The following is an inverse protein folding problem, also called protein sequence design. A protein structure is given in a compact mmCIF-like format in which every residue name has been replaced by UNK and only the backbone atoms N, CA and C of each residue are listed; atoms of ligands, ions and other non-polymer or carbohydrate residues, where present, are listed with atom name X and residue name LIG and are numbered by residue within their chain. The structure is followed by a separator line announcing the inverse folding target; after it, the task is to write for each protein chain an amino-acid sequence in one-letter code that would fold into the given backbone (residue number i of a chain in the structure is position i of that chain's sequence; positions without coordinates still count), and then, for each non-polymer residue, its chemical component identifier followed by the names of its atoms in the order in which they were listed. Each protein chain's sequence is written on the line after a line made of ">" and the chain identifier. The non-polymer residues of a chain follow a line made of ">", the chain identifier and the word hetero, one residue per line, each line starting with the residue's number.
data_IF_333672238014
#
_entry.id   IF_333672238014
#
_cell.length_a   1.000
_cell.length_b   1.000
_cell.length_c   1.000
_cell.angle_alpha   90.00
_cell.angle_beta   90.00
_cell.angle_gamma   90.00
#
_symmetry.space_group_name_H-M   'P 1'
#
loop_
_entity.id
_entity.type
_entity.pdbx_description
1 polymer ?
#
# COMPACT_ATOMS: atom_id res chain seq x y z
N UNK A 1 -15.68 14.84 -13.75
CA UNK A 1 -15.15 14.28 -14.74
C UNK A 1 -14.33 12.84 -14.51
N UNK A 2 -13.94 11.92 -15.22
CA UNK A 2 -13.68 10.19 -15.19
C UNK A 2 -12.03 10.98 -14.88
N UNK A 3 -11.65 10.32 -14.33
CA UNK A 3 -10.13 10.39 -13.52
C UNK A 3 -9.35 8.83 -13.70
N UNK A 4 -9.01 8.62 -15.50
CA UNK A 4 -8.02 7.41 -16.09
C UNK A 4 -6.44 7.41 -15.07
N UNK A 5 -6.34 6.75 -14.82
CA UNK A 5 -4.69 5.85 -14.62
C UNK A 5 -4.29 6.70 -15.24
N UNK A 6 -2.96 7.25 -14.52
CA UNK A 6 -1.89 7.78 -15.95
C UNK A 6 -0.54 7.05 -15.23
N UNK A 7 -0.11 7.11 -16.50
CA UNK A 7 1.41 6.30 -16.76
C UNK A 7 2.43 7.21 -17.12
N UNK A 8 3.47 8.01 -16.02
CA UNK A 8 5.00 8.72 -16.74
C UNK A 8 5.98 7.83 -17.14
N UNK A 9 5.33 7.04 -18.36
CA UNK A 9 6.22 6.34 -19.55
C UNK A 9 5.81 6.31 -20.80
N UNK A 10 6.27 7.09 -21.48
CA UNK A 10 6.14 7.19 -22.93
C UNK A 10 6.89 5.74 -23.63
N UNK A 11 7.57 5.12 -23.25
CA UNK A 11 7.97 3.74 -23.61
C UNK A 11 7.05 2.54 -23.79
N UNK A 12 5.73 2.65 -22.91
CA UNK A 12 4.70 1.32 -22.60
C UNK A 12 3.98 1.78 -24.15
N UNK A 13 3.59 2.90 -24.37
CA UNK A 13 2.86 2.58 -25.85
C UNK A 13 3.59 2.31 -27.43
N UNK A 14 4.97 1.90 -27.00
CA UNK A 14 5.85 1.26 -28.15
C UNK A 14 5.86 0.07 -27.94
N UNK A 15 5.41 -0.62 -26.52
CA UNK A 15 5.20 -1.91 -26.36
C UNK A 15 4.27 -2.91 -27.43
N UNK A 16 5.00 -4.07 -28.12
CA UNK A 16 3.45 -4.66 -28.85
C UNK A 16 2.82 -5.67 -27.47
N UNK A 17 3.57 -5.67 -26.56
CA UNK A 17 3.25 -6.61 -25.06
C UNK A 17 3.97 -6.50 -24.48
N UNK A 18 2.97 -5.93 -22.97
CA UNK A 18 3.41 -5.90 -21.84
C UNK A 18 3.24 -6.84 -20.94
N UNK A 19 4.56 -7.65 -20.39
CA UNK A 19 4.52 -8.45 -19.43
C UNK A 19 4.23 -8.29 -17.93
N UNK A 20 3.59 -8.23 -17.21
CA UNK A 20 3.94 -8.28 -15.73
C UNK A 20 4.36 -9.27 -14.80
N UNK A 21 5.24 -9.78 -15.33
CA UNK A 21 6.21 -10.93 -14.40
C UNK A 21 5.99 -11.18 -13.29
N UNK A 22 5.85 -10.63 -12.16
CA UNK A 22 5.49 -10.91 -11.10
C UNK A 22 4.23 -10.88 -10.54
N UNK A 23 3.07 -10.78 -11.24
CA UNK A 23 1.55 -11.25 -11.41
C UNK A 23 1.77 -12.26 -12.41
N UNK A 24 2.41 -13.07 -13.42
CA UNK A 24 2.07 -13.88 -14.43
C UNK A 24 1.21 -13.88 -15.67
N UNK A 25 1.04 -12.27 -15.35
CA UNK A 25 0.01 -11.80 -16.67
C UNK A 25 0.53 -11.11 -17.65
N UNK A 26 0.41 -10.98 -18.82
CA UNK A 26 0.30 -10.12 -20.05
C UNK A 26 -0.47 -9.79 -20.84
N UNK A 27 -0.51 -8.58 -21.42
CA UNK A 27 -1.62 -8.10 -22.10
C UNK A 27 -1.60 -9.05 -23.59
N UNK A 28 -0.85 -9.81 -24.25
CA UNK A 28 -1.29 -10.82 -25.03
C UNK A 28 -1.66 -11.84 -24.68
N UNK A 29 -1.57 -12.34 -23.14
CA UNK A 29 -2.27 -13.22 -22.66
C UNK A 29 -3.72 -13.64 -22.46
N UNK A 30 -4.21 -12.62 -21.89
CA UNK A 30 -5.36 -11.74 -21.07
C UNK A 30 -5.57 -10.86 -21.55
N UNK A 31 -7.26 -10.32 -21.64
CA UNK A 31 -7.90 -9.15 -21.80
C UNK A 31 -8.60 -8.57 -20.57
N UNK A 32 -7.32 -7.54 -20.20
CA UNK A 32 -7.29 -7.05 -19.25
C UNK A 32 -8.63 -5.55 -18.66
N UNK A 33 -8.83 -5.06 -19.76
CA UNK A 33 -10.32 -4.95 -20.17
C UNK A 33 -11.60 -5.56 -19.49
N UNK A 34 -11.67 -6.69 -19.94
CA UNK A 34 -12.89 -7.40 -19.66
C UNK A 34 -12.34 -8.30 -17.97
N UNK A 35 -11.77 -8.43 -17.87
CA UNK A 35 -11.28 -8.78 -16.60
C UNK A 35 -11.40 -8.28 -15.34
N UNK A 36 -10.84 -6.49 -15.51
CA UNK A 36 -10.50 -5.76 -14.38
C UNK A 36 -11.22 -4.32 -14.82
N UNK A 37 -11.87 -4.00 -16.36
CA UNK A 37 -11.55 -2.67 -16.49
C UNK A 37 -13.63 -1.68 -15.25
N UNK A 38 -14.21 -3.02 -14.37
CA UNK A 38 -14.84 -2.57 -13.48
C UNK A 38 -14.08 -2.21 -11.80
N UNK A 39 -12.80 -2.80 -12.12
CA UNK A 39 -12.27 -2.28 -10.38
C UNK A 39 -12.73 -0.61 -10.31
N UNK A 40 -13.05 -0.43 -9.33
CA UNK A 40 -13.11 1.04 -8.59
C UNK A 40 -12.18 1.02 -7.26
N UNK A 41 -11.95 -0.03 -6.27
CA UNK A 41 -11.18 0.00 -4.90
C UNK A 41 -10.15 -0.94 -5.04
N UNK A 42 -8.88 -0.98 -4.85
CA UNK A 42 -7.98 -1.88 -4.51
C UNK A 42 -7.18 -1.62 -3.30
N UNK A 43 -7.92 -3.05 -2.73
CA UNK A 43 -7.02 -3.22 -0.93
C UNK A 43 -5.40 -3.83 -1.58
N UNK A 44 -4.04 -3.62 -0.67
CA UNK A 44 -2.82 -3.94 -0.69
C UNK A 44 -2.27 -4.01 0.71
N UNK A 45 -1.40 -5.14 1.38
CA UNK A 45 -1.07 -5.17 2.28
C UNK A 45 -0.27 -6.70 2.24
N UNK A 46 0.19 -6.93 3.25
CA UNK A 46 1.73 -7.20 3.23
C UNK A 46 1.13 -9.03 2.84
N UNK A 47 0.53 -9.53 4.22
CA UNK A 47 0.79 -11.05 3.85
C UNK A 47 -0.75 -11.64 2.85
N UNK A 48 -0.50 -12.80 1.95
CA UNK A 48 -1.37 -13.45 1.04
C UNK A 48 -2.49 -13.72 1.45
N UNK A 49 -2.30 -14.75 2.68
CA UNK A 49 -3.55 -14.93 3.56
C UNK A 49 -4.24 -14.16 4.57
N UNK A 50 -3.86 -13.00 4.51
CA UNK A 50 -4.15 -11.49 5.05
C UNK A 50 -5.14 -11.04 3.96
N UNK A 51 -4.78 -11.11 2.68
CA UNK A 51 -5.58 -10.62 1.47
C UNK A 51 -6.73 -11.77 1.06
N UNK A 52 -6.18 -12.79 1.23
CA UNK A 52 -7.29 -13.67 1.12
C UNK A 52 -8.65 -13.84 1.65
N UNK A 53 -8.48 -13.54 3.00
CA UNK A 53 -9.17 -13.48 4.13
C UNK A 53 -10.25 -11.81 3.82
N UNK A 54 -9.92 -10.60 3.51
CA UNK A 54 -10.04 -9.69 3.07
C UNK A 54 -11.36 -9.60 2.31
N UNK A 55 -10.77 -10.54 1.27
CA UNK A 55 -11.47 -10.95 -0.45
C UNK A 55 -12.76 -11.63 0.18
N UNK A 56 -12.34 -12.52 0.95
CA UNK A 56 -13.79 -13.33 1.61
C UNK A 56 -14.45 -12.32 2.60
N UNK A 57 -14.30 -11.54 3.56
CA UNK A 57 -15.01 -10.85 4.23
C UNK A 57 -15.44 -9.72 3.22
N UNK A 58 -14.84 -9.23 2.15
CA UNK A 58 -15.63 -8.37 1.64
C UNK A 58 -16.58 -8.68 1.01
N UNK A 59 -16.38 -10.17 0.05
CA UNK A 59 -17.91 -11.08 -1.03
C UNK A 59 -18.89 -10.90 -0.17
N UNK A 60 -19.23 -10.93 1.73
CA UNK A 60 -20.01 -11.19 2.10
C UNK A 60 -20.39 -10.01 2.36
N UNK A 61 -19.95 -8.83 2.97
CA UNK A 61 -20.48 -7.84 3.34
C UNK A 61 -21.38 -7.20 2.26
N UNK A 62 -21.16 -7.61 0.75
CA UNK A 62 -21.67 -7.22 -0.98
C UNK A 62 -22.37 -7.98 -1.18
N UNK A 63 -22.59 -9.11 -0.39
CA UNK A 63 -23.53 -10.01 -0.65
C UNK A 63 -23.52 -10.60 -2.10
N UNK A 64 -21.96 -10.83 -2.50
CA UNK A 64 -21.67 -11.62 -3.94
C UNK A 64 -20.70 -13.10 -3.11
N UNK A 65 -20.42 -13.28 -2.03
CA UNK A 65 -20.14 -14.15 -1.43
C UNK A 65 -21.56 -15.24 -1.55
N UNK A 66 -20.98 -16.90 -1.60
CA UNK A 66 -21.93 -17.78 -1.23
C UNK A 66 -21.06 -18.62 -0.13
N UNK A 67 -21.81 -19.30 0.31
CA UNK A 67 -21.04 -20.25 1.14
C UNK A 67 -19.87 -21.31 0.49
N UNK A 68 -18.77 -21.54 0.79
CA UNK A 68 -17.96 -22.20 0.24
C UNK A 68 -17.28 -21.67 -0.77
N UNK A 69 -17.69 -20.76 -1.45
CA UNK A 69 -17.04 -20.39 -2.92
C UNK A 69 -15.28 -19.60 -2.52
N UNK A 70 -14.53 -20.81 -3.24
CA UNK A 70 -13.47 -20.07 -3.23
C UNK A 70 -13.42 -18.84 -4.53
N UNK A 71 -12.15 -18.35 -3.96
CA UNK A 71 -11.67 -16.93 -4.14
C UNK A 71 -10.03 -17.09 -5.39
N UNK A 72 -10.14 -17.62 -6.43
CA UNK A 72 -8.81 -18.32 -6.58
C UNK A 72 -8.04 -16.93 -7.04
N UNK A 73 -6.53 -16.96 -6.82
CA UNK A 73 -5.33 -16.38 -6.76
C UNK A 73 -5.21 -16.31 -8.47
N UNK A 74 -5.52 -15.45 -8.51
CA UNK A 74 -5.26 -14.90 -9.68
C UNK A 74 -3.50 -14.75 -10.65
N UNK A 75 -2.75 -14.60 -9.40
CA UNK A 75 -1.57 -14.72 -9.74
C UNK A 75 -0.97 -15.97 -9.51
N UNK A 76 -1.79 -17.11 -9.58
CA UNK A 76 -1.83 -18.93 -9.70
C UNK A 76 -0.56 -19.16 -10.54
N UNK A 77 0.21 -18.79 -11.63
CA UNK A 77 1.20 -18.74 -12.09
C UNK A 77 2.63 -18.28 -11.34
N UNK A 78 2.68 -18.13 -10.31
CA UNK A 78 3.83 -17.41 -9.81
C UNK A 78 3.77 -17.47 -7.95
N UNK A 79 4.54 -17.71 -7.06
CA UNK A 79 3.90 -17.37 -6.04
C UNK A 79 4.68 -15.78 -5.32
N UNK A 80 4.71 -14.52 -6.04
CA UNK A 80 5.79 -13.59 -5.72
C UNK A 80 4.52 -12.74 -4.85
N UNK A 81 2.98 -12.62 -5.81
CA UNK A 81 2.43 -11.89 -5.28
C UNK A 81 1.04 -13.04 -5.27
N UNK A 82 -0.23 -12.70 -4.66
CA UNK A 82 -1.46 -13.66 -4.62
C UNK A 82 -2.48 -12.34 -4.81
N UNK A 83 -3.15 -12.63 -5.97
CA UNK A 83 -4.23 -11.20 -6.42
C UNK A 83 -5.51 -12.08 -6.37
N UNK A 84 -6.74 -11.30 -5.60
CA UNK A 84 -8.15 -11.84 -5.59
C UNK A 84 -9.16 -10.70 -6.23
N UNK A 85 -10.02 -11.03 -6.87
CA UNK A 85 -11.06 -10.00 -7.04
C UNK A 85 -12.92 -10.36 -6.59
N UNK A 86 -13.16 -9.50 -6.21
CA UNK A 86 -15.18 -9.57 -6.25
C UNK A 86 -15.62 -8.58 -6.49
N UNK A 87 -16.11 -8.43 -7.47
CA UNK A 87 -17.02 -7.37 -8.46
C UNK A 87 -16.23 -6.11 -8.70
N UNK A 88 -16.18 -4.76 -7.75
CA UNK A 88 -15.44 -3.75 -8.14
C UNK A 88 -14.68 -3.77 -7.32
N UNK A 89 -13.61 -4.85 -6.36
CA UNK A 89 -12.56 -4.65 -5.37
C UNK A 89 -11.60 -5.98 -6.38
N UNK A 90 -10.74 -5.76 -5.97
CA UNK A 90 -9.25 -6.29 -6.03
C UNK A 90 -9.17 -6.04 -4.92
N UNK A 91 -8.06 -7.10 -4.31
CA UNK A 91 -7.03 -7.26 -3.36
C UNK A 91 -6.07 -8.12 -3.59
N UNK A 92 -4.56 -7.19 -3.23
CA UNK A 92 -3.44 -7.76 -4.00
C UNK A 92 -2.09 -7.55 -2.43
N UNK A 93 -1.72 -9.10 -2.55
CA UNK A 93 -0.56 -8.99 -1.21
C UNK A 93 1.21 -8.30 -2.04
N UNK A 94 1.43 -7.67 -1.21
CA UNK A 94 3.03 -6.91 -1.28
C UNK A 94 4.10 -7.55 -0.70
N UNK A 95 4.06 -8.28 -0.19
CA UNK A 95 5.35 -8.78 1.22
C UNK A 95 5.59 -7.68 1.58
N UNK A 96 7.18 -7.30 1.92
CA UNK A 96 7.54 -6.44 3.14
C UNK A 96 8.64 -5.69 2.71
N UNK A 97 8.23 -4.20 3.19
CA UNK A 97 9.51 -3.12 2.84
C UNK A 97 9.47 -2.24 1.30
N UNK A 98 9.86 -1.10 1.71
CA UNK A 98 9.69 -0.45 -0.05
C UNK A 98 9.91 -1.41 -1.27
N UNK A 99 11.07 -2.37 -1.60
CA UNK A 99 11.43 -2.78 -2.93
C UNK A 99 10.10 -3.77 -2.97
N UNK A 100 9.76 -4.58 -2.13
CA UNK A 100 8.19 -5.81 -2.74
C UNK A 100 7.42 -4.59 -2.76
N UNK A 101 6.24 -3.74 -2.07
CA UNK A 101 5.52 -2.83 -2.60
C UNK A 101 6.08 -1.90 -4.31
N UNK A 102 6.94 -1.59 -4.10
CA UNK A 102 7.66 -0.98 -5.62
C UNK A 102 6.87 -1.70 -6.50
N UNK A 103 7.39 -2.89 -6.98
CA UNK A 103 7.32 -4.34 -8.05
C UNK A 103 6.00 -4.31 -7.99
N UNK A 104 5.04 -4.46 -6.88
CA UNK A 104 3.87 -5.23 -7.06
C UNK A 104 3.23 -3.48 -7.33
N UNK A 105 3.52 -2.22 -6.91
CA UNK A 105 2.65 -0.98 -7.93
C UNK A 105 2.91 -0.86 -9.12
N UNK A 106 4.04 -0.91 -9.22
CA UNK A 106 4.38 -0.71 -10.89
C UNK A 106 3.47 -1.60 -11.73
N UNK A 107 3.53 -2.91 -11.37
CA UNK A 107 2.39 -3.97 -12.08
C UNK A 107 1.15 -4.23 -12.12
N UNK A 108 0.69 -3.22 -10.73
CA UNK A 108 -0.51 -3.02 -10.95
C UNK A 108 -1.07 -2.02 -11.47
N UNK A 109 -0.31 -0.67 -11.28
CA UNK A 109 -1.05 0.47 -11.82
C UNK A 109 -0.97 0.41 -13.42
N UNK A 110 0.24 -0.37 -14.09
CA UNK A 110 -0.02 -0.41 -15.30
C UNK A 110 -1.09 -1.81 -15.58
N UNK A 111 -1.45 -2.64 -15.12
CA UNK A 111 -2.89 -3.73 -14.72
C UNK A 111 -3.76 -2.55 -15.09
N UNK A 112 -3.88 -1.96 -14.32
CA UNK A 112 -5.34 -0.86 -14.22
C UNK A 112 -5.30 0.44 -15.16
N UNK A 113 -4.01 0.79 -15.92
CA UNK A 113 -4.15 1.85 -16.80
C UNK A 113 -4.90 0.38 -18.08
N UNK A 114 -3.94 -0.20 -18.18
CA UNK A 114 -4.38 -1.08 -19.85
C UNK A 114 -5.97 -2.15 -19.46
N UNK A 115 -6.11 -1.75 -18.68
CA UNK A 115 -7.90 -2.31 -18.16
C UNK A 115 -9.00 -1.01 -18.25
N UNK A 116 -8.46 -0.16 -18.52
CA UNK A 116 -8.99 1.24 -18.66
C UNK A 116 -9.65 1.91 -18.11
N UNK A 117 -9.32 1.44 -16.55
CA UNK A 117 -9.69 1.53 -15.42
C UNK A 117 -9.79 3.37 -14.90
N UNK A 118 -10.83 3.96 -14.33
CA UNK A 118 -10.79 4.95 -13.60
C UNK A 118 -11.49 5.19 -12.61
N UNK A 119 -11.02 6.71 -11.91
CA UNK A 119 -11.70 6.83 -10.49
C UNK A 119 -11.52 5.60 -9.61
N UNK A 120 -9.78 5.08 -9.56
CA UNK A 120 -9.87 4.51 -8.72
C UNK A 120 -9.21 4.39 -6.87
N UNK A 121 -9.92 3.82 -6.28
CA UNK A 121 -8.91 4.56 -5.03
C UNK A 121 -8.13 3.01 -4.32
N UNK A 122 -7.05 3.44 -4.30
CA UNK A 122 -6.13 2.40 -3.35
C UNK A 122 -6.04 2.60 -1.87
N UNK A 123 -6.15 1.42 -0.97
CA UNK A 123 -5.82 1.69 0.38
C UNK A 123 -5.05 0.26 0.67
N UNK A 124 -3.81 0.82 1.44
CA UNK A 124 -2.60 -0.03 1.84
C UNK A 124 -3.58 -0.24 3.66
N UNK A 125 -3.69 -1.26 3.70
CA UNK A 125 -3.79 -2.14 4.89
C UNK A 125 -2.60 -3.17 5.46
N UNK A 126 -2.24 -3.04 6.96
CA UNK A 126 -1.42 -3.05 7.22
C UNK A 126 -1.18 -3.45 9.03
N UNK A 127 0.15 -3.96 9.34
CA UNK A 127 0.43 -3.27 10.49
C UNK A 127 1.48 -2.98 11.09
N UNK A 128 1.82 -1.69 12.28
CA UNK A 128 2.74 -1.15 12.41
C UNK A 128 2.96 -1.05 14.12
N UNK A 129 4.32 -0.81 14.78
CA UNK A 129 4.53 0.12 15.93
C UNK A 129 3.74 1.37 16.45
N UNK A 130 2.58 1.43 17.12
CA UNK A 130 2.84 2.59 17.67
C UNK A 130 3.43 3.52 18.33
N UNK A 131 3.38 4.38 18.31
CA UNK A 131 4.08 5.78 19.25
C UNK A 131 3.15 6.34 19.86
N UNK A 132 2.99 6.24 21.67
CA UNK A 132 2.06 7.01 21.98
C UNK A 132 0.68 6.45 21.92
N UNK A 133 0.11 5.30 21.68
CA UNK A 133 -0.54 4.79 21.42
C UNK A 133 -1.37 3.25 21.96
N UNK A 134 -2.23 3.27 22.13
CA UNK A 134 -2.58 1.40 22.90
C UNK A 134 -2.58 0.77 22.04
N UNK A 135 -2.04 -0.57 22.31
CA UNK A 135 -2.39 -1.69 20.95
C UNK A 135 -3.73 -1.75 20.38
N UNK A 136 -4.05 -2.16 19.44
CA UNK A 136 -4.98 -2.72 18.84
C UNK A 136 -5.64 -1.07 18.12
N UNK A 137 -4.89 0.00 18.37
CA UNK A 137 -5.08 1.31 18.01
C UNK A 137 -4.95 1.36 16.68
N UNK A 138 -6.04 1.98 15.32
CA UNK A 138 -5.80 2.46 14.44
C UNK A 138 -5.27 3.58 14.07
N UNK A 139 -4.28 3.60 12.94
CA UNK A 139 -3.84 5.20 12.46
C UNK A 139 -4.08 5.11 10.94
N UNK A 140 -4.99 6.38 10.68
CA UNK A 140 -5.02 7.10 9.18
C UNK A 140 -3.71 7.78 8.98
N UNK A 141 -3.04 7.47 8.13
CA UNK A 141 -2.07 8.48 7.66
C UNK A 141 -2.57 9.29 6.87
N UNK A 142 -1.89 10.36 7.92
CA UNK A 142 -2.07 11.67 7.25
C UNK A 142 -0.85 11.92 5.86
N UNK A 143 0.33 11.69 6.11
CA UNK A 143 1.75 11.90 5.55
C UNK A 143 2.13 10.67 6.30
N UNK A 144 3.38 9.98 5.19
CA UNK A 144 4.40 9.08 5.04
C UNK A 144 5.22 9.98 5.45
N UNK A 145 5.87 9.30 6.34
CA UNK A 145 7.66 10.42 6.65
C UNK A 145 8.62 9.42 6.93
N UNK A 146 9.80 9.74 6.08
CA UNK A 146 11.05 9.27 6.54
C UNK A 146 11.70 9.22 7.57
N UNK A 147 12.56 8.43 8.26
CA UNK A 147 13.62 8.24 9.35
C UNK A 147 14.09 9.57 9.52
N UNK A 148 13.77 11.05 9.23
CA UNK A 148 14.01 11.90 9.51
C UNK A 148 12.96 12.93 9.70
N UNK A 149 12.01 12.59 9.68
CA UNK A 149 10.66 13.01 10.06
C UNK A 149 9.87 13.87 8.42
N UNK A 150 10.49 13.60 7.28
CA UNK A 150 10.02 14.43 6.81
C UNK A 150 9.26 14.48 5.81
N UNK A 151 8.04 14.61 4.98
CA UNK A 151 7.10 14.08 4.17
C UNK A 151 7.79 13.77 2.45
N UNK A 152 9.04 12.83 2.76
CA UNK A 152 9.66 12.26 1.30
C UNK A 152 9.79 10.71 1.43
N UNK A 153 10.49 10.39 -0.27
CA UNK A 153 10.87 9.68 -0.61
C UNK A 153 12.08 9.91 -1.23
N UNK A 154 13.17 9.25 -0.99
CA UNK A 154 14.38 9.46 -1.65
C UNK A 154 14.95 7.60 -2.35
N UNK A 155 14.63 8.06 -3.49
CA UNK A 155 15.04 6.84 -4.41
C UNK A 155 16.89 7.64 -5.34
N UNK A 156 17.07 6.12 -5.86
CA UNK A 156 18.67 6.64 -6.80
C UNK A 156 18.18 5.95 -8.52
N UNK A 157 18.09 6.87 -9.04
CA UNK A 157 17.44 6.67 -10.20
C UNK A 157 19.04 6.53 -11.30
N UNK A 158 19.04 5.81 -12.00
CA UNK A 158 20.51 6.55 -12.61
C UNK A 158 21.33 6.36 -11.84
N UNK A 159 22.07 6.39 -10.33
CA UNK A 159 22.82 6.86 -9.67
C UNK A 159 22.77 8.28 -9.30
N UNK A 160 21.54 9.19 -9.43
CA UNK A 160 20.90 10.40 -9.13
C UNK A 160 19.93 10.30 -8.26
N UNK A 161 20.12 11.19 -7.18
CA UNK A 161 19.19 11.15 -5.82
C UNK A 161 18.11 11.88 -6.15
N UNK A 162 16.54 11.30 -6.77
CA UNK A 162 15.11 11.70 -6.73
C UNK A 162 14.21 11.90 -5.33
N UNK A 163 14.01 13.20 -4.92
CA UNK A 163 12.87 13.00 -4.26
C UNK A 163 11.61 13.31 -4.39
N UNK A 164 10.63 12.33 -4.28
CA UNK A 164 9.54 12.25 -4.22
C UNK A 164 8.64 12.67 -3.10
N UNK A 165 7.51 13.88 -3.25
CA UNK A 165 6.43 13.60 -2.01
C UNK A 165 5.32 12.67 -1.79
N UNK A 166 5.30 12.48 -0.41
CA UNK A 166 4.65 11.38 0.22
C UNK A 166 3.23 11.84 0.79
N UNK A 167 2.47 12.52 0.54
CA UNK A 167 1.43 13.47 0.59
C UNK A 167 0.04 11.99 0.29
N UNK A 168 -0.95 12.20 0.93
CA UNK A 168 -1.90 11.17 0.44
C UNK A 168 -3.30 12.27 0.71
N UNK A 169 -4.29 11.48 0.22
CA UNK A 169 -5.79 12.32 -0.23
C UNK A 169 -6.09 12.44 1.52
N UNK A 170 -6.05 14.03 1.65
CA UNK A 170 -7.07 14.38 3.03
C UNK A 170 -8.41 13.97 3.29
N UNK A 171 -9.14 13.98 2.30
CA UNK A 171 -10.63 13.93 2.26
C UNK A 171 -10.86 12.10 1.87
N UNK A 172 -10.11 11.15 1.67
CA UNK A 172 -10.16 10.06 2.13
C UNK A 172 -10.03 9.53 2.88
N UNK A 173 -8.91 10.54 4.21
CA UNK A 173 -8.44 10.21 5.57
C UNK A 173 -9.69 10.65 6.29
N UNK A 174 -10.64 11.54 6.44
CA UNK A 174 -11.57 12.23 6.88
C UNK A 174 -12.81 11.32 6.48
N UNK A 175 -13.13 10.85 5.40
CA UNK A 175 -14.14 9.86 4.60
C UNK A 175 -14.00 8.46 5.61
N UNK A 176 -12.29 7.96 6.04
CA UNK A 176 -11.78 6.88 6.57
C UNK A 176 -12.43 7.31 8.03
N UNK A 177 -11.99 7.88 8.26
CA UNK A 177 -12.22 8.73 9.73
C UNK A 177 -13.34 8.18 10.30
N UNK A 178 -14.56 9.67 9.36
CA UNK A 178 -16.04 8.48 9.87
C UNK A 178 -16.44 7.45 9.70
N UNK A 179 -16.33 6.68 8.61
CA UNK A 179 -16.07 5.11 8.81
C UNK A 179 -15.80 4.64 10.20
N UNK A 180 -14.74 5.05 10.74
CA UNK A 180 -14.51 4.54 12.09
C UNK A 180 -15.23 4.57 13.39
N UNK A 181 -15.57 6.40 13.03
CA UNK A 181 -16.71 6.46 14.12
C UNK A 181 -17.80 6.47 14.19
N UNK A 182 -18.76 5.67 13.04
CA UNK A 182 -19.37 4.90 12.72
C UNK A 182 -19.73 3.75 12.89
N UNK A 183 -18.69 2.91 12.84
CA UNK A 183 -18.05 1.25 13.23
C UNK A 183 -18.07 1.19 15.17
N UNK A 184 -17.56 2.28 15.43
CA UNK A 184 -17.65 2.57 17.08
C UNK A 184 -16.88 1.33 17.70
N UNK A 185 -15.58 0.86 17.16
CA UNK A 185 -15.23 -0.58 17.89
C UNK A 185 -13.90 -0.55 18.15
N UNK A 186 -13.30 0.26 17.53
CA UNK A 186 -11.33 0.58 17.74
C UNK A 186 -11.61 2.11 17.55
N UNK A 187 -10.49 2.71 18.95
CA UNK A 187 -9.69 3.83 18.97
C UNK A 187 -9.12 3.84 17.38
N UNK A 188 -9.39 5.16 16.86
CA UNK A 188 -8.81 5.37 15.63
C UNK A 188 -8.32 7.08 15.51
N UNK A 189 -6.78 7.39 15.24
CA UNK A 189 -6.29 8.63 14.74
C UNK A 189 -5.77 8.65 13.46
N UNK A 190 -5.78 9.68 13.17
CA UNK A 190 -5.07 10.76 11.95
C UNK A 190 -3.47 10.93 12.51
N UNK A 191 -3.00 10.20 11.98
CA UNK A 191 -1.40 10.81 12.43
C UNK A 191 -0.24 10.46 11.00
N UNK A 192 0.89 10.86 11.22
CA UNK A 192 2.17 10.76 9.97
C UNK A 192 2.21 9.39 10.67
N UNK A 193 2.78 8.82 9.69
CA UNK A 193 3.45 7.38 9.86
C UNK A 193 4.99 7.38 9.40
N UNK A 194 6.25 7.47 9.98
CA UNK A 194 7.32 6.98 9.67
C UNK A 194 7.18 5.63 8.86
N UNK A 195 8.35 5.57 7.89
CA UNK A 195 8.44 4.18 6.86
C UNK A 195 10.12 4.06 7.00
N UNK A 196 9.92 3.06 7.36
CA UNK A 196 11.78 2.43 7.49
C UNK A 196 12.03 1.51 6.37
N UNK A 197 13.74 1.45 6.25
CA UNK A 197 14.08 0.04 5.52
C UNK A 197 14.27 -0.79 6.04
N UNK A 198 14.28 -1.06 7.61
CA UNK A 198 14.39 -1.75 8.16
C UNK A 198 13.94 -2.12 9.43
N UNK A 199 13.62 -3.19 10.20
CA UNK A 199 12.40 -3.16 10.89
C UNK A 199 13.25 -3.21 12.41
N UNK A 200 14.53 -3.46 12.76
CA UNK A 200 15.02 -3.60 13.96
C UNK A 200 15.81 -2.28 14.14
N UNK A 201 17.38 -1.90 13.43
CA UNK A 201 18.00 -0.67 13.40
C UNK A 201 17.55 0.19 13.30
N UNK A 202 16.63 -0.10 11.93
CA UNK A 202 15.81 1.13 11.08
C UNK A 202 14.45 1.78 12.55
N UNK A 203 14.42 0.73 13.16
CA UNK A 203 13.36 1.27 14.08
C UNK A 203 13.26 1.21 15.11
N UNK A 204 14.69 1.92 15.72
CA UNK A 204 15.16 1.72 17.06
C UNK A 204 15.18 0.89 17.88
N UNK A 205 14.78 -0.70 17.64
CA UNK A 205 14.39 -1.99 18.21
C UNK A 205 15.75 -2.25 19.05
N UNK A 206 15.78 -3.17 19.95
CA UNK A 206 17.09 -3.49 20.61
C UNK A 206 16.85 -5.03 20.98
N UNK A 207 16.22 -5.88 20.31
CA UNK A 207 16.16 -7.09 20.13
C UNK A 207 16.32 -7.90 18.70
N UNK A 208 17.17 -7.20 17.95
CA UNK A 208 17.72 -7.77 16.56
C UNK A 208 19.34 -8.08 16.86
N UNK A 209 19.51 -8.66 16.04
CA UNK A 209 20.83 -9.40 15.79
C UNK A 209 22.05 -8.34 16.20
N UNK A 210 22.12 -7.12 15.82
CA UNK A 210 22.74 -5.90 15.81
C UNK A 210 21.75 -4.70 16.22
N UNK A 211 22.47 -4.35 17.35
CA UNK A 211 22.10 -2.84 17.89
C UNK A 211 23.71 -2.18 18.60
N UNK A 212 23.61 -0.96 17.91
CA UNK A 212 24.79 -0.01 18.03
C UNK A 212 24.39 1.07 18.63
N UNK A 213 23.54 1.09 19.29
CA UNK A 213 22.33 2.18 20.39
C UNK A 213 22.46 1.91 21.57
N UNK A 214 21.96 2.72 22.73
CA UNK A 214 21.54 1.76 24.31
C UNK A 214 19.93 2.36 24.04
N UNK A 215 19.38 2.13 25.28
CA UNK A 215 18.06 2.54 25.06
C UNK A 215 17.30 3.78 25.40
N UNK A 216 18.44 4.62 26.20
CA UNK A 216 17.94 5.83 26.31
C UNK A 216 18.28 6.77 24.67
N UNK A 217 18.99 6.23 24.05
CA UNK A 217 19.06 7.23 22.54
C UNK A 217 17.87 6.51 21.77
N UNK A 218 17.52 5.31 21.74
CA UNK A 218 15.92 5.14 21.26
C UNK A 218 15.11 5.59 21.42
N UNK A 219 14.67 5.98 23.10
CA UNK A 219 13.37 6.61 23.37
C UNK A 219 13.66 8.07 23.33
N UNK A 220 14.44 8.86 23.17
CA UNK A 220 15.17 10.12 22.67
C UNK A 220 14.75 10.09 21.32
N UNK A 221 14.80 9.31 20.53
CA UNK A 221 14.76 9.07 18.59
C UNK A 221 13.06 9.00 18.83
N UNK A 222 12.06 8.20 19.54
CA UNK A 222 10.57 7.84 19.06
C UNK A 222 10.23 8.99 19.76
N UNK A 223 10.12 10.02 20.62
CA UNK A 223 10.09 10.94 21.43
C UNK A 223 10.11 12.05 20.46
N UNK A 224 11.37 12.23 19.48
CA UNK A 224 11.16 13.18 18.56
C UNK A 224 10.24 12.88 17.30
N UNK A 225 10.56 11.89 17.08
CA UNK A 225 9.17 11.13 16.67
C UNK A 225 7.98 11.12 16.51
N UNK A 226 7.31 11.16 17.71
CA UNK A 226 6.40 11.73 18.59
C UNK A 226 5.86 13.02 18.38
N UNK A 227 6.59 13.58 18.80
CA UNK A 227 6.93 15.30 19.25
C UNK A 227 6.53 15.96 17.33
N UNK A 228 6.94 14.88 16.55
CA UNK A 228 6.67 15.55 14.72
C UNK A 228 5.80 15.20 14.59
N UNK A 229 4.56 14.44 14.86
CA UNK A 229 3.20 13.95 14.67
C UNK A 229 3.48 12.73 14.57
N UNK A 230 4.38 11.78 14.40
CA UNK A 230 4.20 10.73 13.83
C UNK A 230 3.55 9.85 14.89
N UNK A 231 2.78 8.49 14.29
CA UNK A 231 1.93 7.88 15.59
C UNK A 231 2.42 6.36 15.18
N UNK A 232 2.93 6.49 14.42
CA UNK A 232 2.75 4.69 14.08
C UNK A 232 4.50 4.49 12.96
N UNK A 233 5.27 3.20 13.14
CA UNK A 233 5.83 2.83 11.83
C UNK A 233 5.95 1.88 11.51
N UNK A 234 6.01 1.90 10.13
CA UNK A 234 6.12 0.47 9.13
C UNK A 234 7.07 0.92 8.43
N UNK A 235 6.97 0.53 7.16
CA UNK A 235 8.16 -0.10 6.11
C UNK A 235 7.72 0.19 4.28
N UNK A 236 6.47 0.50 3.76
CA UNK A 236 5.84 0.78 3.10
C UNK A 236 5.09 1.92 2.40
N UNK A 237 4.83 2.57 3.29
CA UNK A 237 3.67 3.54 2.93
C UNK A 237 4.43 5.14 2.24
N UNK A 238 5.57 4.99 2.23
CA UNK A 238 6.77 6.10 1.74
C UNK A 238 6.47 6.24 -0.13
N UNK A 239 6.78 4.55 -0.47
CA UNK A 239 6.75 4.50 -2.08
C UNK A 239 5.27 4.04 -2.30
N UNK A 240 4.54 3.83 -1.45
CA UNK A 240 3.01 3.78 -1.66
C UNK A 240 2.38 4.92 -2.41
N UNK A 241 2.48 6.02 -1.54
CA UNK A 241 1.97 7.68 -1.15
C UNK A 241 2.99 7.84 -2.49
N UNK A 242 3.94 7.95 -2.69
CA UNK A 242 4.82 8.54 -4.02
C UNK A 242 4.04 8.02 -5.27
N UNK A 243 4.00 6.89 -5.16
CA UNK A 243 3.86 6.22 -6.65
C UNK A 243 2.44 6.58 -6.80
N UNK A 244 1.05 6.77 -6.02
CA UNK A 244 -0.45 7.12 -5.94
C UNK A 244 -0.19 8.17 -6.48
N UNK A 245 0.32 9.00 -5.89
CA UNK A 245 0.60 11.01 -6.37
C UNK A 245 1.50 10.60 -7.68
N UNK A 246 1.77 9.85 -8.38
CA UNK A 246 2.14 10.42 -9.42
C UNK A 246 1.58 9.53 -10.94
N UNK A 247 0.37 8.71 -10.30
CA UNK A 247 -0.36 7.75 -11.44
C UNK A 247 -2.20 8.61 -10.91
N UNK A 248 -1.84 9.29 -10.42
CA UNK A 248 -3.29 9.94 -10.60
C UNK A 248 -4.88 9.08 -9.39
N UNK A 249 -4.33 8.23 -8.42
CA UNK A 249 -4.57 7.58 -8.29
C UNK A 249 -5.05 8.17 -6.58
N UNK A 250 -6.43 7.95 -6.03
CA UNK A 250 -6.65 8.12 -4.57
C UNK A 250 -5.78 7.25 -3.88
#
# INVERSE_FOLDING_TARGET
>A
RENFIHLCNPHLEKMKEDILYHFALGTGTHDFPALFGDVKFVCVGGSPSRMKAFIAYIAEELGLGSPGCDYPNICAGTDRYAMYKVGPVLSVSHGMGIPSISIMLHELIKLLYHAKCSNITIIRIGTSGGIGLEPGSLVITRQSVDATFKPQLEQVVLGKTVIRSTNLDEQLAKELMQCSKEIGQFNTVIGNTMCTLDFYEGQGRLDGAICLYDEEEKLQYLKKAYDSGVRNIEMESSVFAAMCNLSSVK
#
